data_IF_181671913371
#
_entry.id   IF_181671913371
#
_cell.length_a   1.000
_cell.length_b   1.000
_cell.length_c   1.000
_cell.angle_alpha   90.00
_cell.angle_beta   90.00
_cell.angle_gamma   90.00
#
_symmetry.space_group_name_H-M   'P 1'
#
loop_
_entity.id
_entity.type
_entity.pdbx_description
1 polymer ?
#
# COMPACT_ATOMS: atom_id res chain seq x y z
N UNK A 1 -33.30 27.69 8.15
CA UNK A 1 -32.31 28.98 7.61
C UNK A 1 -30.85 27.84 7.18
N UNK A 2 -31.50 27.39 6.42
CA UNK A 2 -30.80 26.60 5.66
C UNK A 2 -29.59 27.01 5.05
N UNK A 3 -28.57 26.72 5.91
CA UNK A 3 -26.89 27.34 5.57
C UNK A 3 -26.85 26.86 4.23
N UNK A 4 -26.09 28.00 3.22
CA UNK A 4 -25.65 27.86 2.04
C UNK A 4 -24.97 26.37 1.66
N UNK A 5 -25.74 25.64 0.89
CA UNK A 5 -24.96 23.81 0.57
C UNK A 5 -24.62 23.79 -0.69
N UNK A 6 -24.83 24.96 -1.70
CA UNK A 6 -24.50 24.84 -3.02
C UNK A 6 -22.76 24.36 -3.42
N UNK A 7 -22.35 24.28 -1.89
CA UNK A 7 -20.91 23.77 -2.44
C UNK A 7 -20.43 22.84 -1.26
N UNK A 8 -21.08 21.49 -1.06
CA UNK A 8 -20.29 20.41 -0.32
C UNK A 8 -19.66 19.46 -0.81
N UNK A 9 -17.88 19.39 -0.44
CA UNK A 9 -17.74 18.32 -1.74
C UNK A 9 -17.82 17.13 -1.47
N UNK A 10 -18.42 16.84 -0.46
CA UNK A 10 -18.88 15.31 -0.17
C UNK A 10 -19.97 14.55 -0.20
N UNK A 11 -19.78 13.78 -1.48
CA UNK A 11 -21.04 12.66 -1.88
C UNK A 11 -21.65 11.88 -0.84
N UNK A 12 -22.61 12.71 0.10
CA UNK A 12 -23.18 11.11 1.35
C UNK A 12 -24.21 10.61 0.36
N UNK A 13 -24.84 11.10 -0.63
CA UNK A 13 -25.66 10.58 -1.14
C UNK A 13 -25.81 9.27 -1.88
N UNK A 14 -24.51 8.96 -2.68
CA UNK A 14 -23.70 7.79 -3.84
C UNK A 14 -25.02 7.11 -4.02
N UNK A 15 -25.90 5.77 -4.13
CA UNK A 15 -26.63 5.38 -4.75
C UNK A 15 -28.24 5.42 -3.93
N UNK A 16 -28.45 6.42 -2.98
CA UNK A 16 -29.47 6.30 -2.32
C UNK A 16 -30.48 4.99 -2.19
N UNK A 17 -29.84 4.22 -1.80
CA UNK A 17 -30.87 3.35 -1.95
C UNK A 17 -31.31 1.97 -3.21
N UNK A 18 -30.77 2.48 -4.37
CA UNK A 18 -30.75 2.16 -5.68
C UNK A 18 -29.46 1.27 -6.15
N UNK A 19 -28.43 0.67 -6.03
CA UNK A 19 -27.50 0.10 -5.85
C UNK A 19 -27.58 -0.56 -7.63
N UNK A 20 -26.88 -0.12 -8.41
CA UNK A 20 -26.83 -1.39 -9.51
C UNK A 20 -26.79 -2.12 -9.25
N UNK A 21 -27.10 -3.44 -10.08
CA UNK A 21 -27.14 -4.40 -10.09
C UNK A 21 -25.72 -5.03 -10.76
N UNK A 22 -24.08 -5.44 -9.96
CA UNK A 22 -22.97 -5.36 -10.81
C UNK A 22 -22.97 -6.78 -12.29
N UNK A 23 -23.93 -7.61 -11.86
CA UNK A 23 -23.39 -8.36 -13.39
C UNK A 23 -22.43 -9.45 -12.90
N UNK A 24 -22.06 -9.35 -12.07
CA UNK A 24 -20.21 -10.19 -12.36
C UNK A 24 -20.18 -11.54 -13.08
N UNK A 25 -19.14 -11.58 -13.41
CA UNK A 25 -18.82 -12.86 -14.45
C UNK A 25 -19.27 -13.89 -14.54
N UNK A 26 -19.96 -14.78 -15.37
CA UNK A 26 -20.44 -16.15 -14.15
C UNK A 26 -21.25 -16.37 -13.11
N UNK A 27 -22.10 -14.78 -13.57
CA UNK A 27 -23.62 -14.91 -12.10
C UNK A 27 -22.57 -14.69 -10.76
N UNK A 28 -21.30 -14.35 -10.69
CA UNK A 28 -21.21 -14.26 -9.19
C UNK A 28 -21.86 -13.62 -8.14
N UNK A 29 -22.19 -14.16 -7.18
CA UNK A 29 -23.07 -13.35 -6.18
C UNK A 29 -22.33 -12.47 -5.09
N UNK A 30 -20.78 -12.49 -5.04
CA UNK A 30 -19.91 -11.53 -4.66
C UNK A 30 -18.65 -11.69 -5.24
N UNK A 31 -18.07 -10.69 -5.76
CA UNK A 31 -16.43 -10.64 -6.27
C UNK A 31 -15.92 -10.85 -4.81
N UNK A 32 -14.52 -10.81 -4.41
CA UNK A 32 -13.75 -10.78 -3.65
C UNK A 32 -12.40 -10.78 -4.07
N UNK A 33 -11.67 -9.80 -3.30
CA UNK A 33 -10.40 -8.99 -4.19
C UNK A 33 -9.56 -9.15 -2.90
N UNK A 34 -8.28 -9.72 -2.91
CA UNK A 34 -7.65 -10.02 -2.13
C UNK A 34 -6.22 -8.09 -2.26
N UNK A 35 -6.01 -7.97 -1.40
CA UNK A 35 -5.12 -6.86 -1.31
C UNK A 35 -3.47 -7.52 -0.55
N UNK A 36 -2.50 -7.64 -1.07
CA UNK A 36 -1.15 -7.50 -0.16
C UNK A 36 -0.56 -6.40 -0.47
N UNK A 37 -0.43 -5.62 0.77
CA UNK A 37 0.25 -4.53 0.78
C UNK A 37 1.66 -4.60 0.93
N UNK A 38 2.28 -4.16 0.29
CA UNK A 38 4.20 -4.72 0.08
C UNK A 38 4.89 -3.19 0.44
N UNK A 39 5.31 -2.56 1.76
CA UNK A 39 5.77 -1.74 2.51
C UNK A 39 7.15 -1.26 2.80
N UNK A 40 7.68 -2.95 3.29
CA UNK A 40 8.92 -3.34 4.23
C UNK A 40 9.39 -2.72 3.38
N UNK A 41 10.87 -1.81 3.67
CA UNK A 41 11.95 -1.06 3.39
C UNK A 41 11.51 0.21 2.54
N UNK A 42 10.42 0.98 2.83
CA UNK A 42 10.08 1.99 2.27
C UNK A 42 9.42 2.81 3.08
N UNK A 43 8.88 2.56 4.69
CA UNK A 43 8.54 3.06 6.15
C UNK A 43 9.39 4.44 6.30
N UNK A 44 8.80 5.12 7.40
CA UNK A 44 9.86 5.95 7.61
C UNK A 44 11.14 5.61 8.43
N UNK A 45 12.43 6.07 8.06
CA UNK A 45 13.52 5.55 8.40
C UNK A 45 14.27 6.54 8.28
N UNK A 46 15.34 6.71 9.20
CA UNK A 46 16.57 8.05 8.99
C UNK A 46 17.18 7.64 7.68
N UNK A 47 17.54 6.27 7.67
CA UNK A 47 18.31 6.31 6.07
C UNK A 47 17.71 6.40 4.63
N UNK A 48 16.32 6.67 5.10
CA UNK A 48 15.45 6.98 3.76
C UNK A 48 15.16 8.57 3.79
N UNK A 49 15.96 9.38 4.77
CA UNK A 49 16.07 10.83 4.79
C UNK A 49 14.91 11.21 5.61
N UNK A 50 13.99 10.57 6.70
CA UNK A 50 13.17 11.36 6.84
C UNK A 50 13.50 11.55 8.51
N UNK A 51 12.85 12.61 9.09
CA UNK A 51 13.22 12.91 10.68
C UNK A 51 13.10 12.04 11.68
N UNK A 52 12.71 10.55 11.54
CA UNK A 52 12.85 9.71 12.94
C UNK A 52 11.89 8.21 11.87
N UNK A 53 12.22 7.30 12.40
CA UNK A 53 11.69 5.80 12.80
C UNK A 53 10.23 6.05 12.60
N UNK A 54 9.87 4.50 11.67
CA UNK A 54 8.23 4.15 12.01
C UNK A 54 7.87 4.16 13.36
N UNK A 55 6.83 4.41 13.42
CA UNK A 55 5.55 4.01 14.35
C UNK A 55 4.30 3.29 14.19
N UNK A 56 3.58 2.85 12.97
CA UNK A 56 2.57 2.30 12.29
C UNK A 56 2.65 1.41 12.20
N UNK A 57 1.74 0.09 12.75
CA UNK A 57 1.50 -0.98 12.02
C UNK A 57 3.04 -2.31 12.16
N UNK A 58 2.97 -1.87 13.27
CA UNK A 58 3.69 -3.34 14.05
C UNK A 58 3.38 -3.94 15.89
N UNK A 59 4.29 -5.06 15.81
CA UNK A 59 4.11 -5.50 16.98
C UNK A 59 4.13 -4.47 18.45
N UNK A 60 4.61 -3.29 18.33
CA UNK A 60 5.31 -2.50 19.24
C UNK A 60 3.83 -1.40 19.13
N UNK A 61 2.80 -1.48 19.52
CA UNK A 61 1.63 -0.87 19.82
C UNK A 61 1.75 0.63 20.45
N UNK A 62 1.83 1.72 19.54
CA UNK A 62 2.34 3.08 21.08
C UNK A 62 3.69 3.34 20.37
N UNK A 63 4.48 2.61 19.50
CA UNK A 63 5.76 2.94 19.58
C UNK A 63 6.31 4.65 19.22
N UNK A 64 7.15 5.08 20.23
CA UNK A 64 7.01 6.32 19.84
C UNK A 64 8.39 6.45 18.45
N UNK A 65 8.68 7.58 17.92
CA UNK A 65 9.61 8.24 16.88
C UNK A 65 10.62 8.39 17.56
N UNK A 66 11.65 7.97 16.71
CA UNK A 66 13.26 8.44 17.41
C UNK A 66 13.86 8.93 15.80
N UNK A 67 14.70 10.26 16.59
CA UNK A 67 15.83 10.81 15.38
C UNK A 67 16.87 9.87 15.28
N UNK A 68 16.38 8.62 15.29
CA UNK A 68 17.81 7.51 15.24
C UNK A 68 17.22 6.52 14.84
N UNK A 69 17.85 5.29 14.30
CA UNK A 69 17.26 3.78 13.94
C UNK A 69 16.51 3.33 15.42
N UNK A 70 15.88 2.57 14.65
CA UNK A 70 14.50 1.77 15.68
C UNK A 70 14.62 0.71 15.68
N UNK A 71 15.54 0.07 15.75
CA UNK A 71 16.27 -1.80 15.53
C UNK A 71 15.20 -2.44 16.04
N UNK A 72 14.44 -2.56 16.55
CA UNK A 72 13.05 -3.43 16.76
C UNK A 72 12.38 -3.12 15.86
N UNK A 73 11.89 -2.31 15.37
CA UNK A 73 11.18 -1.09 14.31
C UNK A 73 11.59 -2.06 12.96
N UNK A 74 13.10 -1.79 12.88
CA UNK A 74 13.77 -1.94 11.80
C UNK A 74 13.53 -3.68 11.20
N UNK A 75 13.84 -4.42 12.48
CA UNK A 75 13.39 -6.04 12.36
C UNK A 75 12.22 -6.74 12.10
N UNK A 76 11.62 -6.06 12.39
CA UNK A 76 9.45 -6.24 12.10
C UNK A 76 9.18 -5.84 10.98
N UNK A 77 9.64 -4.85 10.53
CA UNK A 77 9.09 -4.43 8.51
C UNK A 77 10.33 -5.32 8.05
N UNK A 78 11.69 -6.11 8.04
CA UNK A 78 11.91 -7.03 7.51
C UNK A 78 11.30 -8.20 8.00
N UNK A 79 11.04 -9.19 8.91
CA UNK A 79 10.18 -9.89 8.71
C UNK A 79 9.66 -10.18 7.53
N UNK A 80 8.23 -8.79 7.19
CA UNK A 80 7.45 -9.04 6.42
C UNK A 80 8.17 -9.25 4.69
N UNK A 81 9.17 -8.62 4.44
CA UNK A 81 9.58 -9.13 3.19
C UNK A 81 11.16 -10.03 3.15
N UNK A 82 11.65 -10.67 4.68
CA UNK A 82 11.81 -11.88 4.20
C UNK A 82 11.71 -13.03 4.37
N UNK A 83 10.38 -13.13 4.86
CA UNK A 83 9.59 -14.15 5.39
C UNK A 83 7.95 -14.28 5.08
N UNK A 84 7.13 -13.15 5.66
CA UNK A 84 5.73 -12.98 5.44
C UNK A 84 5.52 -12.68 3.84
N UNK A 85 6.25 -12.13 2.91
CA UNK A 85 5.84 -12.10 1.66
C UNK A 85 5.16 -13.78 1.16
N UNK A 86 6.77 -14.55 1.53
CA UNK A 86 7.12 -15.88 0.60
C UNK A 86 6.13 -16.82 1.45
N UNK A 87 5.54 -16.41 2.55
CA UNK A 87 4.40 -17.79 2.90
C UNK A 87 2.98 -17.28 2.51
N UNK A 88 2.38 -15.75 2.59
CA UNK A 88 1.69 -15.59 1.78
C UNK A 88 1.64 -16.17 -0.03
N UNK A 89 2.59 -15.69 -0.64
CA UNK A 89 2.72 -15.75 -2.40
C UNK A 89 2.83 -16.99 -2.01
N UNK A 90 2.89 -18.09 -1.46
CA UNK A 90 2.79 -19.79 -2.08
C UNK A 90 1.72 -20.34 -1.55
N UNK A 91 0.86 -19.72 -0.20
CA UNK A 91 -0.61 -20.00 -0.21
C UNK A 91 -1.84 -19.83 -1.50
N UNK A 92 -1.30 -18.50 -2.05
CA UNK A 92 -2.32 -18.42 -3.36
C UNK A 92 -1.84 -18.87 -4.35
N UNK A 93 -0.33 -19.02 -4.76
CA UNK A 93 0.19 -20.05 -5.89
C UNK A 93 -0.50 -20.82 -5.52
N UNK A 94 -0.33 -21.94 -4.19
CA UNK A 94 -0.50 -23.39 -4.16
C UNK A 94 -2.34 -23.94 -5.13
N UNK A 95 -3.03 -22.85 -4.13
CA UNK A 95 -4.77 -22.34 -4.63
C UNK A 95 -4.93 -22.20 -6.24
N UNK A 96 -3.57 -21.85 -6.95
CA UNK A 96 -4.33 -20.56 -7.88
C UNK A 96 -5.29 -19.74 -7.77
N UNK A 97 -5.30 -18.63 -6.83
CA UNK A 97 -6.37 -17.78 -6.61
C UNK A 97 -5.03 -16.31 -6.82
N UNK A 98 -5.57 -15.64 -7.81
CA UNK A 98 -5.13 -14.08 -7.95
C UNK A 98 -5.25 -13.62 -6.88
N UNK A 99 -3.93 -12.62 -6.48
CA UNK A 99 -4.15 -11.33 -5.51
C UNK A 99 -3.59 -9.76 -6.06
N UNK A 100 -4.12 -8.81 -5.49
CA UNK A 100 -3.44 -7.14 -6.34
C UNK A 100 -2.48 -7.02 -5.13
N UNK A 101 -1.41 -6.78 -5.61
CA UNK A 101 -0.01 -6.27 -4.86
C UNK A 101 0.00 -4.02 -4.36
N UNK A 102 -0.38 -4.04 -3.99
CA UNK A 102 -0.52 -2.65 -3.42
C UNK A 102 1.05 -2.03 -2.79
N UNK A 103 2.12 -2.04 -4.12
CA UNK A 103 3.63 -2.09 -4.25
C UNK A 103 3.78 -0.89 -3.64
N UNK A 104 4.90 -0.14 -2.63
CA UNK A 104 5.21 0.83 -2.46
C UNK A 104 6.64 0.59 -3.57
N UNK A 105 6.91 1.77 -4.36
CA UNK A 105 7.60 2.01 -5.46
C UNK A 105 9.47 1.26 -4.80
N UNK A 106 9.69 2.00 -3.50
CA UNK A 106 10.46 2.21 -2.91
C UNK A 106 11.13 0.74 -2.53
N UNK A 107 10.25 -0.02 -1.85
CA UNK A 107 9.96 -1.43 -1.51
C UNK A 107 10.22 -1.89 -2.37
N UNK A 108 9.48 -1.98 -3.28
CA UNK A 108 9.41 -3.14 -4.53
C UNK A 108 11.27 -3.05 -4.85
N UNK A 109 11.42 -1.67 -5.02
CA UNK A 109 13.26 -1.23 -6.23
C UNK A 109 14.10 -1.86 -4.69
N UNK A 110 13.85 -1.97 -3.91
CA UNK A 110 14.79 -3.04 -2.99
C UNK A 110 14.69 -4.38 -2.87
N UNK A 111 14.01 -5.19 -3.25
CA UNK A 111 13.59 -6.51 -3.43
C UNK A 111 13.26 -7.17 -4.98
N UNK A 112 13.93 -7.48 -5.83
CA UNK A 112 13.84 -7.73 -7.01
C UNK A 112 13.41 -8.97 -7.13
N UNK A 113 13.87 -10.28 -6.38
CA UNK A 113 13.22 -11.59 -5.95
C UNK A 113 11.84 -11.07 -5.75
N UNK A 114 11.81 -10.49 -4.66
CA UNK A 114 10.11 -10.47 -5.06
C UNK A 114 9.03 -10.03 -5.97
N UNK A 115 10.15 -8.91 -6.87
CA UNK A 115 9.30 -8.23 -7.64
C UNK A 115 8.95 -9.42 -9.05
N UNK A 116 10.24 -10.45 -9.23
CA UNK A 116 10.45 -11.57 -10.05
C UNK A 116 8.98 -12.40 -9.88
N UNK A 117 9.10 -12.68 -8.48
CA UNK A 117 7.87 -14.02 -8.07
C UNK A 117 6.85 -12.92 -8.24
N UNK A 118 6.15 -12.09 -7.93
CA UNK A 118 4.65 -10.72 -8.44
C UNK A 118 4.62 -11.06 -9.88
N UNK A 119 5.73 -11.04 -10.97
CA UNK A 119 5.48 -11.24 -12.10
C UNK A 119 5.44 -12.31 -12.70
N UNK A 120 6.15 -13.73 -12.03
CA UNK A 120 5.89 -15.04 -12.08
C UNK A 120 4.66 -15.30 -11.83
N UNK A 121 4.14 -15.42 -11.06
CA UNK A 121 2.25 -15.23 -10.29
C UNK A 121 1.54 -14.49 -11.42
N UNK A 122 1.58 -13.89 -12.02
CA UNK A 122 0.49 -12.97 -12.65
C UNK A 122 -0.09 -12.23 -11.50
N UNK A 123 0.78 -11.59 -10.59
CA UNK A 123 0.07 -10.72 -9.66
C UNK A 123 -0.44 -9.48 -10.53
N UNK A 124 -1.50 -9.11 -10.33
CA UNK A 124 -1.93 -7.81 -10.37
C UNK A 124 -1.04 -6.49 -9.46
N UNK A 125 -0.66 -5.64 -10.30
CA UNK A 125 -0.11 -4.57 -9.06
C UNK A 125 -0.62 -2.89 -9.53
N UNK A 126 -0.63 -2.42 -8.21
CA UNK A 126 -1.72 -0.69 -7.99
C UNK A 126 -0.10 -0.43 -7.25
N UNK A 127 -0.09 0.81 -7.62
CA UNK A 127 0.84 1.92 -7.02
C UNK A 127 0.34 2.00 -5.93
N UNK A 128 1.40 2.02 -4.72
CA UNK A 128 0.88 2.22 -3.34
C UNK A 128 1.95 4.06 -3.05
N UNK A 129 2.04 4.34 -3.94
CA UNK A 129 2.86 5.28 -3.69
C UNK A 129 4.68 5.26 -3.70
N UNK A 130 5.21 6.25 -3.46
CA UNK A 130 6.68 6.52 -3.49
C UNK A 130 7.30 5.36 -2.72
N UNK A 131 6.71 6.74 -1.35
CA UNK A 131 7.15 5.84 0.14
C UNK A 131 5.93 5.66 0.82
N UNK A 132 5.97 4.90 1.81
CA UNK A 132 4.68 4.41 2.68
C UNK A 132 4.69 5.45 4.50
N UNK A 133 4.49 6.92 3.98
CA UNK A 133 4.21 7.70 4.75
C UNK A 133 3.73 8.32 4.49
N UNK A 134 3.25 9.04 5.79
CA UNK A 134 1.56 9.79 6.01
C UNK A 134 1.81 11.70 4.92
N UNK A 135 0.99 11.58 3.90
CA UNK A 135 1.25 12.44 3.32
C UNK A 135 -0.06 13.95 3.54
N UNK A 136 -0.67 13.88 4.72
CA UNK A 136 -1.50 14.43 5.05
C UNK A 136 -1.39 16.28 4.98
N UNK A 137 0.09 16.60 5.16
CA UNK A 137 1.11 17.94 5.60
C UNK A 137 1.91 18.14 3.91
N UNK A 138 2.38 17.17 3.26
CA UNK A 138 2.95 17.45 2.58
C UNK A 138 2.30 18.55 1.45
N UNK A 139 3.58 19.43 1.27
CA UNK A 139 3.74 20.27 -0.17
C UNK A 139 2.91 19.13 -1.80
N UNK A 140 1.99 19.95 -1.89
CA UNK A 140 1.33 19.53 -3.52
C UNK A 140 2.85 19.44 -4.27
N UNK A 141 3.45 19.68 -4.22
CA UNK A 141 4.29 19.76 -5.49
C UNK A 141 5.54 18.64 -5.16
N UNK A 142 6.10 18.49 -4.12
CA UNK A 142 6.83 17.13 -3.15
C UNK A 142 5.89 15.46 -2.93
N UNK A 143 4.75 15.80 -3.25
CA UNK A 143 3.24 14.68 -3.20
C UNK A 143 2.88 14.35 -4.57
N UNK A 144 3.26 15.47 -5.87
CA UNK A 144 2.98 15.10 -7.06
C UNK A 144 4.62 14.77 -7.51
N UNK A 145 5.42 15.01 -6.91
CA UNK A 145 7.29 14.35 -7.58
C UNK A 145 7.27 12.74 -6.95
N UNK A 146 6.46 12.52 -5.73
CA UNK A 146 6.52 10.76 -5.23
C UNK A 146 5.52 10.32 -6.37
N UNK A 147 4.39 10.72 -6.73
CA UNK A 147 3.64 10.00 -7.48
C UNK A 147 4.49 9.85 -8.55
N UNK A 148 4.63 10.40 -9.59
CA UNK A 148 5.78 10.46 -10.51
C UNK A 148 6.41 9.77 -10.25
N UNK A 149 7.38 9.43 -9.59
CA UNK A 149 8.53 8.80 -8.97
C UNK A 149 8.41 6.94 -9.13
N UNK A 150 7.08 7.27 -7.86
CA UNK A 150 6.11 5.48 -8.11
C UNK A 150 5.68 5.33 -9.99
N UNK A 151 5.46 5.61 -10.19
CA UNK A 151 4.85 5.61 -11.55
C UNK A 151 6.18 5.47 -12.13
N UNK A 152 7.57 5.89 -12.44
CA UNK A 152 8.42 5.61 -13.22
C UNK A 152 8.93 4.14 -12.87
N UNK A 153 9.22 4.39 -11.39
CA UNK A 153 10.07 3.01 -11.26
C UNK A 153 9.29 1.93 -11.00
N UNK A 154 8.09 1.78 -10.62
CA UNK A 154 6.96 0.47 -10.99
C UNK A 154 6.95 0.29 -12.72
N UNK A 155 7.23 1.13 -13.61
CA UNK A 155 7.11 1.04 -15.03
C UNK A 155 8.77 0.41 -15.75
N UNK A 156 9.45 1.14 -14.90
CA UNK A 156 10.86 0.55 -15.23
C UNK A 156 11.28 -1.06 -14.89
#
# INVERSE_FOLDING_TARGET
MVENQEHYPRDLRGYAGEPPHARWPGGARIAVQFVLNYEEGAENHVLHGDAGSEQFLSDIIGAASYPARHMSMDSLYEYGSRAGFWRIHREFSQRGLPLTVFGVAMALARHPEIVAAIKAADYDVVSHGWRWIHYQHMDIAEERAHLQKAVQVLTD
#
